data_IF_781011274511
#
_entry.id   IF_781011274511
#
_cell.length_a   1.000
_cell.length_b   1.000
_cell.length_c   1.000
_cell.angle_alpha   90.00
_cell.angle_beta   90.00
_cell.angle_gamma   90.00
#
_symmetry.space_group_name_H-M   'P 1'
#
loop_
_entity.id
_entity.type
_entity.pdbx_description
1 polymer ?
#
# COMPACT_ATOMS: atom_id res chain seq x y z
N UNK A 1 8.75 17.27 -8.43
CA UNK A 1 8.25 15.62 -8.66
C UNK A 1 6.93 15.14 -7.61
N UNK A 2 6.29 14.50 -8.08
CA UNK A 2 4.55 14.09 -7.63
C UNK A 2 5.12 12.98 -6.52
N UNK A 3 4.45 13.08 -5.65
CA UNK A 3 4.37 12.17 -4.34
C UNK A 3 3.08 11.50 -4.50
N UNK A 4 3.23 9.94 -4.43
CA UNK A 4 2.41 8.93 -4.25
C UNK A 4 2.13 8.21 -2.73
N UNK A 5 1.42 7.83 -2.52
CA UNK A 5 1.00 7.38 -1.15
C UNK A 5 0.34 6.01 -1.31
N UNK A 6 0.73 4.73 -0.93
CA UNK A 6 0.21 3.84 -1.23
C UNK A 6 -0.45 3.08 -0.03
N UNK A 7 -1.35 2.89 0.19
CA UNK A 7 -2.13 2.47 1.65
C UNK A 7 -2.81 1.42 1.36
N UNK A 8 -2.02 0.25 1.89
CA UNK A 8 -2.65 -1.38 2.31
C UNK A 8 -2.90 -1.87 3.19
N UNK A 9 -4.48 -2.21 3.01
CA UNK A 9 -5.09 -2.48 4.17
C UNK A 9 -4.59 -3.59 4.85
N UNK A 10 -5.79 -4.39 5.80
CA UNK A 10 -5.53 -4.84 6.59
C UNK A 10 -5.25 -6.40 5.66
N UNK A 11 -4.11 -7.70 6.40
CA UNK A 11 -4.15 -8.80 6.35
C UNK A 11 -3.33 -8.81 4.47
N UNK A 12 -2.78 -7.42 4.37
CA UNK A 12 -1.89 -7.90 2.65
C UNK A 12 -0.10 -8.24 3.24
N UNK A 13 0.04 -7.91 4.30
CA UNK A 13 1.33 -7.99 4.73
C UNK A 13 1.62 -10.03 4.52
N UNK A 14 0.63 -10.49 4.38
CA UNK A 14 0.51 -12.00 4.27
C UNK A 14 0.20 -12.53 2.58
N UNK A 15 0.36 -11.71 1.93
CA UNK A 15 0.69 -12.09 0.36
C UNK A 15 1.91 -12.80 0.43
N UNK A 16 1.35 -13.92 -0.58
CA UNK A 16 2.71 -15.18 -0.61
C UNK A 16 2.79 -15.98 -0.29
N UNK A 17 1.94 -16.16 1.48
CA UNK A 17 1.97 -16.83 2.60
C UNK A 17 1.05 -17.80 2.27
N UNK A 18 -0.11 -17.15 2.20
CA UNK A 18 -1.57 -18.50 2.05
C UNK A 18 -1.74 -18.54 0.58
N UNK A 19 -1.80 -19.88 1.04
CA UNK A 19 -2.63 -20.82 -0.55
C UNK A 19 -2.19 -20.24 -1.62
N UNK A 20 -0.43 -19.95 -2.15
CA UNK A 20 0.09 -19.35 -2.49
C UNK A 20 -0.19 -19.86 -4.45
N UNK A 21 -0.77 -21.29 -4.17
CA UNK A 21 -1.05 -21.85 -5.49
C UNK A 21 -2.24 -21.83 -5.80
N UNK A 22 -2.96 -20.65 -5.32
CA UNK A 22 -4.06 -19.86 -5.91
C UNK A 22 -4.23 -18.41 -5.81
N UNK A 23 -3.53 -18.12 -4.83
CA UNK A 23 -3.40 -16.28 -4.56
C UNK A 23 -1.92 -16.04 -5.54
N UNK A 24 -1.04 -16.80 -5.73
CA UNK A 24 0.44 -16.66 -6.42
C UNK A 24 1.27 -16.46 -4.74
N UNK A 25 2.91 -16.49 -5.34
CA UNK A 25 3.45 -16.15 -4.57
C UNK A 25 4.35 -15.00 -4.51
N UNK A 26 3.91 -13.91 -4.66
CA UNK A 26 4.60 -12.45 -4.55
C UNK A 26 4.02 -12.02 -3.18
N UNK A 27 4.89 -11.45 -2.72
CA UNK A 27 4.52 -10.72 -0.87
C UNK A 27 4.04 -9.51 -1.75
N UNK A 28 3.74 -8.48 -0.32
CA UNK A 28 3.75 -7.63 -0.85
C UNK A 28 5.00 -6.62 -0.86
N UNK A 29 6.01 -7.13 -0.31
CA UNK A 29 7.26 -6.58 -0.65
C UNK A 29 7.96 -6.35 -1.90
N UNK A 30 7.40 -7.91 -2.53
CA UNK A 30 8.08 -7.98 -3.89
C UNK A 30 7.09 -7.17 -5.21
N UNK A 31 5.72 -7.10 -4.75
CA UNK A 31 4.88 -5.76 -5.20
C UNK A 31 5.52 -4.89 -5.29
N UNK A 32 5.58 -3.99 -3.73
CA UNK A 32 6.36 -2.98 -3.32
C UNK A 32 7.81 -2.60 -4.21
N UNK A 33 8.21 -3.48 -4.28
CA UNK A 33 9.83 -3.59 -5.28
C UNK A 33 9.12 -3.03 -6.92
N UNK A 34 8.66 -3.93 -7.29
CA UNK A 34 8.17 -3.69 -8.71
C UNK A 34 7.45 -2.18 -8.99
N UNK A 35 6.50 -1.93 -7.91
CA UNK A 35 6.44 -0.34 -8.37
C UNK A 35 7.21 0.84 -8.22
N UNK A 36 8.23 0.14 -6.88
CA UNK A 36 9.12 1.65 -6.85
C UNK A 36 9.95 1.31 -8.06
N UNK A 37 10.38 0.67 -8.94
CA UNK A 37 11.01 0.54 -9.99
C UNK A 37 11.02 1.32 -10.97
N UNK A 38 9.62 1.12 -11.10
CA UNK A 38 8.20 1.68 -12.44
C UNK A 38 8.34 3.25 -11.97
N UNK A 39 7.85 3.96 -10.90
CA UNK A 39 7.66 4.91 -9.89
C UNK A 39 9.52 5.55 -10.57
N UNK A 40 10.48 5.05 -10.10
CA UNK A 40 11.68 5.60 -10.20
C UNK A 40 12.06 6.17 -11.64
N UNK A 41 11.28 5.28 -12.98
CA UNK A 41 11.53 5.33 -13.90
C UNK A 41 11.04 6.58 -14.54
N UNK A 42 9.84 6.92 -14.01
CA UNK A 42 8.93 8.05 -14.15
C UNK A 42 9.26 9.06 -13.83
N UNK A 43 9.75 8.78 -12.67
CA UNK A 43 10.51 10.46 -11.74
C UNK A 43 9.03 10.65 -10.76
N UNK A 44 8.91 9.62 -10.12
CA UNK A 44 7.76 10.09 -8.98
C UNK A 44 8.35 9.04 -7.95
N UNK A 45 8.03 9.94 -6.79
CA UNK A 45 7.92 9.67 -5.08
C UNK A 45 7.05 8.29 -5.11
N UNK A 46 7.32 7.56 -4.88
CA UNK A 46 6.29 6.55 -4.01
C UNK A 46 6.97 5.73 -2.50
N UNK A 47 5.74 6.00 -1.95
CA UNK A 47 5.83 5.42 -0.63
C UNK A 47 4.47 4.44 -0.46
N UNK A 48 5.32 3.45 0.50
CA UNK A 48 4.12 2.40 1.13
C UNK A 48 3.94 2.55 2.39
N UNK A 49 2.43 2.02 2.62
CA UNK A 49 1.98 2.12 4.09
C UNK A 49 1.13 1.03 4.15
N UNK A 50 1.53 0.24 5.35
CA UNK A 50 0.47 -0.88 5.21
C UNK A 50 0.22 -0.78 6.79
N UNK A 51 -1.66 -1.24 7.01
CA UNK A 51 -2.10 -0.94 8.07
C UNK A 51 -3.27 -2.04 8.49
N UNK A 52 -3.37 -2.27 9.75
CA UNK A 52 -4.20 -3.35 10.24
C UNK A 52 -5.67 -2.85 11.19
N UNK A 53 -5.57 -1.57 11.49
CA UNK A 53 -6.48 -1.04 12.20
C UNK A 53 -7.39 0.23 11.49
N UNK A 54 -8.19 0.47 11.75
CA UNK A 54 -9.10 1.79 10.88
C UNK A 54 -7.82 3.06 11.74
N UNK A 55 -7.78 3.23 12.94
CA UNK A 55 -7.17 4.14 13.54
C UNK A 55 -5.75 4.66 13.05
N UNK A 56 -4.90 3.62 12.44
CA UNK A 56 -3.81 3.35 11.78
C UNK A 56 -4.33 4.35 10.50
N UNK A 57 -5.42 3.37 9.75
CA UNK A 57 -5.48 4.41 8.41
C UNK A 57 -5.76 5.95 8.58
N UNK A 58 -6.83 6.32 9.26
CA UNK A 58 -6.48 7.28 9.97
C UNK A 58 -5.56 8.82 10.00
N UNK A 59 -4.59 8.04 10.56
CA UNK A 59 -3.25 8.62 11.22
C UNK A 59 -2.82 8.79 9.99
N UNK A 60 -2.53 7.78 8.72
CA UNK A 60 -1.43 7.42 7.80
C UNK A 60 -1.87 8.87 7.10
N UNK A 61 -3.79 9.16 6.32
CA UNK A 61 -4.05 10.24 5.90
C UNK A 61 -3.98 11.32 6.55
N UNK A 62 -4.14 11.87 7.62
CA UNK A 62 -3.32 13.18 8.13
C UNK A 62 -2.03 12.83 7.92
N UNK A 63 -0.69 12.21 7.93
CA UNK A 63 0.84 12.67 8.10
C UNK A 63 0.70 12.59 6.42
N UNK A 64 -0.21 11.75 5.11
CA UNK A 64 -0.26 12.48 3.92
C UNK A 64 -0.47 13.80 3.48
N UNK A 65 -1.92 14.17 4.42
CA UNK A 65 -1.99 15.59 4.12
C UNK A 65 -0.59 16.77 4.54
N UNK A 66 0.16 16.07 5.79
CA UNK A 66 0.90 17.08 6.42
C UNK A 66 2.23 16.69 5.39
N UNK A 67 2.63 16.03 5.05
CA UNK A 67 3.53 15.73 3.43
C UNK A 67 3.24 16.09 2.63
N UNK A 68 2.00 16.85 2.42
CA UNK A 68 1.86 17.26 1.11
C UNK A 68 2.05 15.83 -0.37
N UNK A 69 1.18 15.17 0.03
CA UNK A 69 1.08 13.83 -1.40
C UNK A 69 -0.25 14.45 -1.82
N UNK A 70 0.72 13.93 -3.21
CA UNK A 70 -0.03 14.33 -4.23
C UNK A 70 -1.18 13.54 -4.25
N UNK A 71 -1.31 12.28 -4.27
CA UNK A 71 -2.08 11.25 -4.63
C UNK A 71 -1.89 9.89 -3.52
N UNK A 72 -2.95 9.68 -2.90
CA UNK A 72 -3.02 8.28 -2.40
C UNK A 72 -3.64 7.05 -2.83
N UNK A 73 -3.25 5.87 -3.15
CA UNK A 73 -3.46 4.63 -4.11
C UNK A 73 -4.09 3.57 -2.40
N UNK A 74 -5.42 3.61 -2.41
CA UNK A 74 -5.89 2.65 -1.00
C UNK A 74 -6.36 1.69 -1.64
N UNK A 75 -5.82 0.36 -1.02
CA UNK A 75 -5.92 -0.95 -1.25
C UNK A 75 -6.44 -1.97 -0.14
N UNK A 76 -8.03 -1.46 0.59
CA UNK A 76 -8.80 -1.83 1.73
C UNK A 76 -8.10 -2.88 1.95
N UNK A 77 -7.70 -4.03 1.33
CA UNK A 77 -8.02 -5.52 1.83
C UNK A 77 -9.28 -5.66 2.40
N UNK A 78 -8.69 -6.46 3.49
CA UNK A 78 -10.33 -7.37 4.47
C UNK A 78 -11.47 -6.05 4.74
N UNK A 79 -11.04 -4.82 5.01
CA UNK A 79 -11.75 -3.79 5.07
C UNK A 79 -13.06 -3.42 4.49
N UNK A 80 -12.44 -4.01 3.01
CA UNK A 80 -13.80 -4.26 2.05
C UNK A 80 -14.98 -4.89 2.14
N UNK A 81 -14.87 -5.67 3.47
CA UNK A 81 -16.13 -6.40 3.73
C UNK A 81 -16.76 -6.31 5.15
N UNK A 82 -15.90 -5.06 6.22
CA UNK A 82 -15.97 -4.62 7.31
C UNK A 82 -16.06 -3.20 7.57
N UNK A 83 -15.79 -2.62 6.63
CA UNK A 83 -15.63 -0.96 6.93
C UNK A 83 -16.62 -0.17 5.79
#
# INVERSE_FOLDING_TARGET
MSKILILNGPNLNLLGEREPEIYGYESLDDISEGLNEVATEIGVELNHQQFNSEAELITEIHTAKKDKVDFIIFNPGAFTHTS
#
